data_IF_410588159862
#
_entry.id   IF_410588159862
#
_cell.length_a   1.000
_cell.length_b   1.000
_cell.length_c   1.000
_cell.angle_alpha   90.00
_cell.angle_beta   90.00
_cell.angle_gamma   90.00
#
_symmetry.space_group_name_H-M   'P 1'
#
loop_
_entity.id
_entity.type
_entity.pdbx_description
1 polymer ?
#
# COMPACT_ATOMS: atom_id res chain seq x y z
N UNK A 1 41.64 -11.13 14.34
CA UNK A 1 42.07 -9.77 14.24
C UNK A 1 40.69 -9.88 12.89
N UNK A 2 41.37 -10.22 12.11
CA UNK A 2 39.98 -10.62 10.81
C UNK A 2 38.55 -11.18 10.88
N UNK A 3 38.25 -12.03 12.29
CA UNK A 3 36.54 -12.12 12.89
C UNK A 3 36.10 -11.04 12.95
N UNK A 4 36.95 -10.24 13.62
CA UNK A 4 36.01 -8.61 14.31
C UNK A 4 35.59 -7.98 13.07
N UNK A 5 36.64 -8.07 12.40
CA UNK A 5 36.25 -6.58 10.89
C UNK A 5 34.83 -7.46 10.21
N UNK A 6 35.00 -8.83 10.16
CA UNK A 6 33.51 -9.65 9.20
C UNK A 6 32.64 -9.68 10.35
N UNK A 7 32.64 -9.42 11.58
CA UNK A 7 31.37 -9.53 11.85
C UNK A 7 31.14 -8.26 12.46
N UNK A 8 31.55 -6.89 12.31
CA UNK A 8 31.74 -5.20 12.38
C UNK A 8 30.73 -5.57 10.83
N UNK A 9 31.45 -5.90 9.45
CA UNK A 9 30.78 -5.62 8.62
C UNK A 9 29.15 -6.10 8.37
N UNK A 10 29.12 -7.78 8.93
CA UNK A 10 27.58 -8.12 9.00
C UNK A 10 26.90 -7.55 9.65
N UNK A 11 27.14 -6.67 10.97
CA UNK A 11 27.12 -5.96 11.54
C UNK A 11 26.19 -4.83 11.14
N UNK A 12 27.02 -3.87 10.16
CA UNK A 12 26.44 -2.78 8.93
C UNK A 12 25.74 -3.19 8.34
N UNK A 13 25.68 -4.34 7.81
CA UNK A 13 24.93 -4.57 6.50
C UNK A 13 23.62 -4.92 6.94
N UNK A 14 23.10 -4.90 8.90
CA UNK A 14 22.16 -5.47 9.29
C UNK A 14 21.23 -4.15 9.03
N UNK A 15 22.00 -3.42 10.03
CA UNK A 15 21.86 -2.08 10.23
C UNK A 15 21.21 -1.51 9.25
N UNK A 16 21.61 -1.16 8.19
CA UNK A 16 21.49 -0.71 6.69
C UNK A 16 20.23 -1.58 6.35
N UNK A 17 19.87 -2.90 6.02
CA UNK A 17 19.12 -3.66 5.84
C UNK A 17 17.57 -3.11 6.73
N UNK A 18 18.11 -2.95 7.87
CA UNK A 18 16.77 -2.38 9.10
C UNK A 18 16.32 -0.87 8.63
N UNK A 19 16.80 -0.57 8.25
CA UNK A 19 16.90 1.40 7.95
C UNK A 19 16.37 1.05 6.73
N UNK A 20 16.93 0.23 5.85
CA UNK A 20 15.99 0.37 4.52
C UNK A 20 14.36 -0.07 4.50
N UNK A 21 14.41 -1.21 5.27
CA UNK A 21 12.76 -1.70 5.80
C UNK A 21 12.04 -0.63 6.49
N UNK A 22 12.63 -0.12 7.14
CA UNK A 22 11.50 0.84 8.25
C UNK A 22 11.55 2.41 7.26
N UNK A 23 12.14 2.38 6.11
CA UNK A 23 11.98 3.66 5.61
C UNK A 23 10.87 3.21 4.23
N UNK A 24 10.82 1.64 4.23
CA UNK A 24 9.75 1.28 3.18
C UNK A 24 8.04 0.52 4.05
N UNK A 25 8.47 1.07 5.44
CA UNK A 25 7.43 0.19 6.29
C UNK A 25 6.95 1.37 6.92
N UNK A 26 7.33 2.71 7.13
CA UNK A 26 7.28 3.55 8.40
C UNK A 26 6.82 4.84 7.98
N UNK A 27 5.31 4.37 6.85
CA UNK A 27 4.37 5.96 7.29
C UNK A 27 3.10 4.89 6.96
N UNK A 28 2.28 5.38 7.85
CA UNK A 28 0.79 4.90 8.13
C UNK A 28 0.33 5.83 7.82
N UNK A 29 -0.21 6.66 6.75
CA UNK A 29 -0.80 7.61 6.38
C UNK A 29 -2.36 7.70 6.27
N UNK A 30 -2.48 6.31 7.22
CA UNK A 30 -4.07 5.56 7.35
C UNK A 30 -4.59 6.46 7.74
N UNK A 31 -4.58 7.21 8.63
CA UNK A 31 -5.46 7.97 9.71
C UNK A 31 -6.55 8.83 9.45
N UNK A 32 -6.43 8.85 8.37
CA UNK A 32 -7.91 9.93 7.79
C UNK A 32 -8.75 8.95 6.42
N UNK A 33 -8.52 7.80 6.66
CA UNK A 33 -8.61 7.00 5.37
C UNK A 33 -9.94 5.96 5.72
N UNK A 34 -11.15 6.27 5.38
CA UNK A 34 -12.01 5.07 5.58
C UNK A 34 -12.32 3.79 5.22
N UNK A 35 -11.80 2.55 6.15
CA UNK A 35 -11.39 1.60 6.19
C UNK A 35 -13.05 0.88 6.96
N UNK A 36 -13.32 -0.45 6.61
CA UNK A 36 -14.16 -1.23 7.12
C UNK A 36 -13.95 -1.58 8.38
N UNK A 37 -15.14 -1.52 9.65
CA UNK A 37 -14.82 -1.79 10.77
C UNK A 37 -15.12 -3.20 10.39
N UNK A 38 -13.88 -4.30 11.24
CA UNK A 38 -13.74 -5.64 11.35
C UNK A 38 -14.72 -6.24 12.67
N UNK A 39 -15.75 -7.01 12.45
CA UNK A 39 -15.91 -7.80 13.49
C UNK A 39 -14.78 -8.56 13.39
N UNK A 40 -15.01 -9.08 15.10
CA UNK A 40 -13.69 -9.83 14.98
C UNK A 40 -14.23 -11.26 15.49
N UNK A 41 -15.06 -11.52 14.44
CA UNK A 41 -15.98 -13.34 14.60
C UNK A 41 -15.79 -13.06 13.47
N UNK A 42 -15.58 -12.96 12.06
CA UNK A 42 -15.31 -13.70 11.21
C UNK A 42 -13.92 -13.82 10.02
N UNK A 43 -13.64 -14.68 11.09
CA UNK A 43 -12.06 -15.25 11.30
C UNK A 43 -11.90 -16.13 9.82
N UNK A 44 -13.19 -16.73 9.36
CA UNK A 44 -12.80 -18.16 8.23
C UNK A 44 -12.83 -17.71 6.16
N UNK A 45 -13.42 -16.76 6.45
CA UNK A 45 -13.63 -16.44 4.76
C UNK A 45 -13.25 -14.88 4.09
N UNK A 46 -12.70 -14.26 5.23
CA UNK A 46 -11.78 -12.77 4.50
C UNK A 46 -10.66 -13.07 4.25
N UNK A 47 -9.68 -13.96 4.15
CA UNK A 47 -8.37 -14.26 4.04
C UNK A 47 -7.97 -14.63 2.90
N UNK A 48 -8.97 -14.44 1.53
CA UNK A 48 -8.04 -14.45 0.39
C UNK A 48 -8.16 -12.84 0.09
N UNK A 49 -6.62 -12.84 0.23
CA UNK A 49 -6.21 -11.57 -0.14
C UNK A 49 -6.78 -11.74 -1.83
N UNK A 50 -6.70 -10.73 -2.57
CA UNK A 50 -7.49 -10.39 -3.59
C UNK A 50 -6.66 -10.07 -4.96
N UNK A 51 -5.84 -10.71 -6.00
CA UNK A 51 -5.01 -10.06 -6.73
C UNK A 51 -5.39 -9.55 -8.00
N UNK A 52 -4.44 -8.55 -8.37
CA UNK A 52 -4.49 -7.65 -9.46
C UNK A 52 -5.48 -7.81 -10.47
N UNK A 53 -6.65 -7.46 -11.01
CA UNK A 53 -7.78 -7.57 -11.58
C UNK A 53 -9.02 -8.71 -10.95
N UNK A 54 -8.60 -9.12 -9.56
CA UNK A 54 -9.73 -9.90 -9.04
C UNK A 54 -11.05 -8.74 -8.53
N UNK A 55 -12.00 -8.98 -8.35
CA UNK A 55 -13.14 -8.22 -7.96
C UNK A 55 -12.92 -8.07 -6.78
N UNK A 56 -13.27 -6.41 -6.10
CA UNK A 56 -13.10 -6.23 -4.71
C UNK A 56 -14.01 -5.83 -4.29
N UNK A 57 -14.87 -5.74 -2.75
CA UNK A 57 -15.54 -4.80 -2.06
C UNK A 57 -14.74 -3.43 -1.76
N UNK A 58 -13.78 -3.41 -1.05
CA UNK A 58 -13.32 -2.47 -0.18
C UNK A 58 -10.98 -2.76 -0.79
N UNK A 59 -10.61 -2.12 -0.75
CA UNK A 59 -8.98 -2.15 -0.84
C UNK A 59 -8.71 -2.43 0.59
N UNK A 60 -9.28 -2.75 1.22
CA UNK A 60 -8.69 -4.42 2.46
C UNK A 60 -8.70 -5.55 1.80
N UNK A 61 -9.65 -5.81 0.63
CA UNK A 61 -9.68 -7.19 0.22
C UNK A 61 -8.26 -7.38 -0.52
N UNK A 62 -7.40 -6.41 -0.97
CA UNK A 62 -6.66 -6.66 -1.96
C UNK A 62 -5.50 -6.91 -1.11
N UNK A 63 -4.16 -7.55 -2.21
CA UNK A 63 -3.02 -7.74 -1.62
C UNK A 63 -2.14 -6.34 -1.09
N UNK A 64 -1.51 -6.01 -0.62
CA UNK A 64 -0.28 -5.62 -0.13
C UNK A 64 -0.06 -4.24 -1.26
N UNK A 65 -0.10 -3.51 -1.68
CA UNK A 65 0.78 -2.54 -3.06
C UNK A 65 -0.96 -2.36 -4.20
N UNK A 66 -2.26 -2.91 -3.97
CA UNK A 66 -3.00 -2.67 -4.35
C UNK A 66 -3.70 -1.82 -3.65
N UNK A 67 -4.84 -1.22 -4.23
CA UNK A 67 -6.07 -0.52 -3.85
C UNK A 67 -7.42 -1.03 -4.73
N UNK A 68 -8.75 -1.09 -4.34
CA UNK A 68 -9.80 -0.96 -5.09
C UNK A 68 -10.35 0.08 -5.76
N UNK A 69 -10.43 -0.61 -7.02
CA UNK A 69 -10.53 1.02 -8.05
C UNK A 69 -12.06 0.43 -8.79
N UNK A 70 -13.19 1.65 -8.62
CA UNK A 70 -14.26 1.57 -9.47
C UNK A 70 -13.71 2.44 -10.51
N UNK A 71 -14.46 1.27 -11.76
CA UNK A 71 -14.54 1.84 -12.82
C UNK A 71 -15.94 1.11 -13.11
N UNK A 72 -16.44 0.37 -14.36
CA UNK A 72 -17.50 -0.31 -14.66
C UNK A 72 -17.76 -1.39 -13.74
N UNK A 73 -16.63 -2.29 -13.11
CA UNK A 73 -16.94 -3.01 -11.89
C UNK A 73 -15.28 -2.67 -11.28
N UNK A 74 -15.89 -2.78 -9.77
CA UNK A 74 -14.84 -3.05 -8.85
C UNK A 74 -13.52 -3.86 -8.91
N UNK A 75 -12.05 -3.97 -8.81
CA UNK A 75 -11.17 -4.96 -8.79
C UNK A 75 -9.80 -3.82 -8.76
N UNK A 76 -9.00 -5.08 -7.62
CA UNK A 76 -7.51 -5.11 -7.25
C UNK A 76 -6.83 -4.24 -8.39
N UNK A 77 -6.28 -2.80 -8.50
CA UNK A 77 -5.18 -2.39 -9.47
C UNK A 77 -4.13 -2.10 -8.51
N UNK A 78 -3.03 -1.72 -8.98
CA UNK A 78 -1.44 -1.50 -8.61
C UNK A 78 -1.59 0.09 -7.90
N UNK A 79 -1.14 0.37 -6.70
CA UNK A 79 -0.82 1.59 -6.31
C UNK A 79 -0.23 2.42 -7.22
N UNK A 80 0.00 3.69 -7.50
CA UNK A 80 0.60 4.91 -9.08
C UNK A 80 1.85 5.04 -8.07
N UNK A 81 2.57 4.75 -9.17
CA UNK A 81 4.41 5.11 -8.93
C UNK A 81 4.57 6.39 -9.77
N UNK A 82 5.58 7.41 -9.30
CA UNK A 82 6.07 8.63 -9.77
C UNK A 82 5.69 8.52 -11.36
N UNK A 83 5.10 9.61 -12.38
CA UNK A 83 4.57 10.14 -13.08
C UNK A 83 3.29 9.76 -13.64
N UNK A 84 2.92 8.34 -12.73
CA UNK A 84 1.66 7.49 -13.36
C UNK A 84 0.30 8.40 -12.73
N UNK A 85 -0.98 8.29 -13.20
CA UNK A 85 -2.28 9.14 -12.50
C UNK A 85 -3.04 8.38 -11.56
N UNK A 86 -3.04 9.39 -10.69
CA UNK A 86 -3.54 8.73 -9.44
C UNK A 86 -4.83 9.34 -9.12
N UNK A 87 -5.61 8.62 -8.27
CA UNK A 87 -7.08 9.23 -7.77
C UNK A 87 -7.10 10.11 -6.60
N UNK A 88 -7.43 11.05 -6.28
CA UNK A 88 -7.51 11.72 -5.01
C UNK A 88 -8.80 11.17 -4.21
N UNK A 89 -8.38 10.76 -3.05
CA UNK A 89 -9.14 10.68 -1.82
C UNK A 89 -10.13 8.87 -2.28
N UNK A 90 -10.56 8.61 -1.09
CA UNK A 90 -11.37 7.62 -0.84
C UNK A 90 -12.76 7.81 -1.61
N UNK A 91 -13.53 6.93 -2.31
CA UNK A 91 -14.89 7.41 -2.17
C UNK A 91 -15.87 6.19 -1.48
N UNK A 92 -16.77 5.81 -1.12
CA UNK A 92 -17.44 5.27 0.41
C UNK A 92 -17.36 3.82 -0.17
N UNK A 93 -16.59 3.34 1.33
CA UNK A 93 -16.12 1.97 1.27
C UNK A 93 -14.86 1.52 1.50
N UNK A 94 -14.28 2.14 0.59
CA UNK A 94 -12.81 2.48 0.77
C UNK A 94 -12.04 1.83 -0.41
N UNK A 95 -12.85 2.26 -1.51
CA UNK A 95 -12.43 2.19 -3.19
C UNK A 95 -11.84 3.52 -3.50
N UNK A 96 -11.04 3.73 -4.45
CA UNK A 96 -11.05 4.76 -5.54
C UNK A 96 -11.48 4.74 -7.03
N UNK A 97 -12.05 6.33 -7.15
CA UNK A 97 -12.51 6.71 -8.57
C UNK A 97 -11.46 6.13 -9.69
N UNK A 98 -11.45 5.60 -10.98
CA UNK A 98 -10.35 5.57 -12.15
C UNK A 98 -8.79 4.93 -11.90
N UNK A 99 -8.23 5.04 -10.91
CA UNK A 99 -6.81 5.14 -10.48
C UNK A 99 -6.60 5.66 -9.07
N UNK A 100 -5.85 4.39 -8.72
CA UNK A 100 -5.32 4.39 -7.11
C UNK A 100 -4.56 5.39 -6.60
N UNK A 101 -4.34 5.71 -5.50
CA UNK A 101 -3.53 6.64 -5.08
C UNK A 101 -2.48 6.62 -5.59
N UNK A 102 -1.42 7.29 -4.99
CA UNK A 102 -0.25 7.22 -5.32
C UNK A 102 0.69 6.07 -3.81
N UNK A 103 1.78 5.34 -4.44
CA UNK A 103 2.27 4.83 -3.53
C UNK A 103 3.03 5.39 -1.99
N UNK A 104 3.45 6.99 -2.99
CA UNK A 104 4.03 7.90 -1.41
C UNK A 104 3.21 8.78 0.00
N UNK A 105 1.65 7.93 -0.63
CA UNK A 105 0.55 9.29 0.15
C UNK A 105 -0.44 9.58 -1.03
N UNK A 106 -1.42 10.31 -0.55
CA UNK A 106 -2.11 10.92 -1.48
C UNK A 106 -1.46 12.40 -1.29
N UNK A 107 -0.58 12.76 -0.87
CA UNK A 107 0.01 14.34 -1.09
C UNK A 107 0.31 14.91 -2.09
N UNK A 108 0.71 13.09 -2.17
CA UNK A 108 2.22 13.21 -4.13
C UNK A 108 1.32 13.33 -5.11
N UNK A 109 0.05 13.30 -5.03
CA UNK A 109 -1.33 13.29 -5.78
C UNK A 109 -1.43 14.67 -6.45
N UNK A 110 -0.35 15.30 -7.15
CA UNK A 110 -0.68 16.43 -7.93
C UNK A 110 -1.14 16.53 -9.58
N UNK A 111 -2.16 17.74 -9.41
CA UNK A 111 -2.85 17.50 -10.88
C UNK A 111 -3.34 16.24 -11.79
N UNK A 112 -3.72 14.95 -10.48
CA UNK A 112 -3.86 13.82 -11.12
C UNK A 112 -2.80 13.08 -11.31
N UNK A 113 -1.51 13.52 -11.32
CA UNK A 113 -0.07 12.73 -11.43
C UNK A 113 0.29 12.51 -10.07
N UNK A 114 1.40 11.48 -9.88
CA UNK A 114 2.05 10.88 -8.64
C UNK A 114 3.48 11.89 -9.27
N UNK A 115 3.56 12.94 -7.85
CA UNK A 115 4.68 13.71 -8.62
C UNK A 115 5.68 14.25 -6.97
N UNK A 116 6.54 14.99 -6.79
CA UNK A 116 7.03 15.49 -6.16
C UNK A 116 6.84 16.69 -5.44
#
# INVERSE_FOLDING_TARGET
MRCLLANGVVLLLIIVMHEVTAYHYGVDWDGLVQRRIKNGGQRGYFYRRRYKGEFCENSDDCFPGLCCVQRLYRTCQPLSWYGQRCGLGQIKGGCYWNHCPCVYGDDFCHRGFCQA
#
